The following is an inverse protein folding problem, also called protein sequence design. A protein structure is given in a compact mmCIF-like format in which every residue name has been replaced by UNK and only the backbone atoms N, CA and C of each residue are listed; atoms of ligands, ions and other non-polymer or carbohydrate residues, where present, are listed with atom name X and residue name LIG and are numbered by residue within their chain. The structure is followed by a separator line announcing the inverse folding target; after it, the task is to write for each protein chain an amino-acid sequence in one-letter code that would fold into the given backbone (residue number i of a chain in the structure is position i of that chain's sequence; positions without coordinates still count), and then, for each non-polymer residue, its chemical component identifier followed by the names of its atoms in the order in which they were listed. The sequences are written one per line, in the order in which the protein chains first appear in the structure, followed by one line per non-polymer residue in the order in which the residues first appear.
data_IF_940625862109
#
_entry.id   IF_940625862109
#
_cell.length_a   1.000
_cell.length_b   1.000
_cell.length_c   1.000
_cell.angle_alpha   90.00
_cell.angle_beta   90.00
_cell.angle_gamma   90.00
#
_symmetry.space_group_name_H-M   'P 1'
#
loop_
_entity.id
_entity.type
_entity.pdbx_description
1 polymer ?
#
# COMPACT_ATOMS: atom_id res chain seq x y z
N UNK A 1 31.07 24.23 8.37
CA UNK A 1 29.62 23.95 8.88
C UNK A 1 29.09 24.08 7.27
N UNK A 2 28.29 22.98 7.07
CA UNK A 2 27.67 22.33 5.58
C UNK A 2 26.46 23.61 5.86
N UNK A 3 25.55 23.70 7.32
CA UNK A 3 24.36 24.59 7.07
C UNK A 3 24.56 26.24 7.28
N UNK A 4 24.03 27.51 6.92
CA UNK A 4 22.96 27.06 5.74
C UNK A 4 23.57 26.90 4.47
N UNK A 5 22.81 25.73 3.37
CA UNK A 5 23.80 25.38 1.93
C UNK A 5 23.94 26.51 1.39
N UNK A 6 25.17 26.30 0.60
CA UNK A 6 25.18 28.14 0.07
C UNK A 6 25.08 27.96 -1.03
N UNK A 7 23.70 28.18 -1.61
CA UNK A 7 23.08 28.36 -2.92
C UNK A 7 23.88 28.38 -4.37
N UNK A 8 24.92 29.43 -4.14
CA UNK A 8 25.81 29.78 -5.22
C UNK A 8 27.04 29.12 -5.89
N UNK A 9 27.55 27.89 -5.00
CA UNK A 9 28.14 27.16 -5.59
C UNK A 9 27.59 25.75 -5.22
N UNK A 10 26.41 25.11 -5.33
CA UNK A 10 25.11 24.15 -5.31
C UNK A 10 24.38 24.30 -6.39
N UNK A 11 24.65 23.58 -7.71
CA UNK A 11 23.96 23.11 -8.58
C UNK A 11 23.11 22.01 -8.81
N UNK A 12 23.68 20.96 -7.93
CA UNK A 12 22.64 19.76 -7.77
C UNK A 12 22.46 19.30 -6.18
N UNK A 13 21.82 18.52 -5.97
CA UNK A 13 21.04 18.19 -4.49
C UNK A 13 20.49 16.84 -4.60
N UNK A 14 21.28 15.85 -4.26
CA UNK A 14 20.55 14.44 -3.56
C UNK A 14 20.08 14.54 -2.66
N UNK A 15 18.24 14.20 -3.16
CA UNK A 15 17.38 13.74 -2.03
C UNK A 15 17.47 12.05 -1.34
N UNK A 16 17.75 11.85 -0.63
CA UNK A 16 17.79 10.65 -0.36
C UNK A 16 17.05 9.84 0.95
N UNK A 17 16.69 8.70 0.59
CA UNK A 17 15.82 7.90 2.26
C UNK A 17 14.18 7.87 1.64
N UNK A 18 13.78 6.57 2.08
CA UNK A 18 12.39 6.08 1.76
C UNK A 18 11.52 7.23 1.98
N UNK A 19 11.62 8.08 3.32
CA UNK A 19 10.49 8.71 4.01
C UNK A 19 10.80 10.22 2.86
N UNK A 20 11.51 10.34 2.26
CA UNK A 20 11.75 11.61 1.47
C UNK A 20 10.84 11.69 0.56
N UNK A 21 10.56 10.48 -0.23
CA UNK A 21 9.49 10.52 -1.32
C UNK A 21 7.80 9.33 -0.84
N UNK A 22 8.21 9.56 0.72
CA UNK A 22 7.17 9.00 1.23
C UNK A 22 6.43 9.88 2.47
N UNK A 23 5.18 10.63 2.17
CA UNK A 23 4.57 10.99 3.94
C UNK A 23 4.59 10.30 4.78
N UNK A 24 5.35 10.13 5.46
CA UNK A 24 5.20 9.07 7.34
C UNK A 24 4.59 10.26 8.05
N UNK A 25 3.53 10.76 8.02
CA UNK A 25 3.00 11.49 9.32
C UNK A 25 2.97 11.54 10.19
N UNK A 26 2.34 9.94 10.74
CA UNK A 26 1.75 9.18 12.04
C UNK A 26 2.32 7.95 11.61
N UNK A 27 2.19 7.72 13.23
CA UNK A 27 2.89 6.12 13.81
C UNK A 27 1.78 4.91 13.15
N UNK A 28 0.32 5.25 12.82
CA UNK A 28 -1.18 4.79 12.99
C UNK A 28 -1.50 4.06 13.59
N UNK A 29 -2.35 3.23 14.07
CA UNK A 29 -2.90 2.32 14.68
C UNK A 29 -4.18 3.71 14.99
N UNK A 30 -4.56 3.93 16.45
CA UNK A 30 -5.50 4.62 16.98
C UNK A 30 -5.20 5.76 16.97
N UNK A 31 -4.03 6.60 16.66
CA UNK A 31 -4.00 7.79 16.12
C UNK A 31 -3.52 8.24 14.66
N UNK A 32 -4.01 7.37 13.82
CA UNK A 32 -3.93 7.34 12.50
C UNK A 32 -5.32 8.29 11.95
N UNK A 33 -5.26 9.58 11.38
CA UNK A 33 -5.77 10.33 10.73
C UNK A 33 -5.49 10.48 9.44
N UNK A 34 -6.85 10.53 8.73
CA UNK A 34 -6.89 11.07 6.93
C UNK A 34 -6.52 12.72 7.28
N UNK A 35 -6.06 12.96 6.47
CA UNK A 35 -5.27 14.41 6.75
C UNK A 35 -6.08 14.64 5.26
N UNK A 36 -6.59 16.06 5.21
CA UNK A 36 -6.66 16.46 3.94
C UNK A 36 -5.55 16.80 3.09
N UNK A 37 -4.72 17.19 3.03
CA UNK A 37 -3.35 16.67 2.23
C UNK A 37 -2.14 16.00 2.57
N UNK A 38 -1.37 15.52 2.18
CA UNK A 38 0.08 14.65 2.21
C UNK A 38 1.07 15.34 1.50
N UNK A 39 2.16 16.14 1.95
CA UNK A 39 3.57 16.44 0.86
C UNK A 39 4.64 15.73 1.47
N UNK A 40 5.41 15.49 0.96
CA UNK A 40 6.66 14.33 1.22
C UNK A 40 7.64 16.10 1.15
N UNK A 41 9.00 15.48 2.14
CA UNK A 41 10.14 16.46 1.87
C UNK A 41 10.51 16.10 0.41
N UNK A 42 10.51 15.47 -0.36
CA UNK A 42 11.05 15.77 -1.50
C UNK A 42 9.91 16.37 -2.42
N UNK A 43 9.04 16.60 -2.20
CA UNK A 43 7.69 17.25 -2.97
C UNK A 43 8.14 18.88 -2.58
N UNK A 44 7.97 18.84 -1.26
CA UNK A 44 8.85 20.14 -0.68
C UNK A 44 9.77 21.30 -0.77
N UNK A 45 11.17 19.87 -0.55
CA UNK A 45 12.21 20.42 -1.10
C UNK A 45 12.90 20.87 -2.60
N UNK A 46 12.40 19.86 -3.52
CA UNK A 46 12.92 20.26 -4.41
C UNK A 46 12.70 21.35 -5.53
N UNK A 47 10.96 21.51 -5.57
CA UNK A 47 10.14 22.59 -6.48
C UNK A 47 11.07 23.99 -5.65
N UNK A 48 11.04 24.09 -4.60
CA UNK A 48 11.83 25.33 -3.45
C UNK A 48 13.27 25.37 -4.06
N UNK A 49 13.91 24.72 -4.20
CA UNK A 49 15.42 24.57 -4.51
C UNK A 49 15.18 25.26 -6.06
N UNK A 50 14.73 24.14 -6.95
CA UNK A 50 14.51 24.95 -8.64
C UNK A 50 14.21 26.44 -8.87
N UNK A 51 12.74 26.89 -7.92
CA UNK A 51 12.45 27.99 -8.53
C UNK A 51 13.19 29.48 -7.45
N UNK A 52 13.57 28.84 -6.45
CA UNK A 52 14.25 30.17 -6.08
C UNK A 52 15.63 30.09 -6.30
N UNK A 53 16.28 29.27 -6.83
CA UNK A 53 17.72 28.90 -6.50
C UNK A 53 18.10 28.49 -8.20
N UNK A 54 17.40 27.97 -8.95
CA UNK A 54 17.76 27.10 -9.96
C UNK A 54 18.48 25.80 -9.72
N UNK A 55 18.54 25.36 -8.92
CA UNK A 55 19.30 23.94 -8.38
C UNK A 55 18.34 23.05 -8.71
N UNK A 56 19.09 21.85 -9.26
CA UNK A 56 18.29 20.29 -9.54
C UNK A 56 18.56 19.70 -8.51
N UNK A 57 17.52 19.06 -8.69
CA UNK A 57 17.33 18.17 -7.18
C UNK A 57 16.94 16.69 -7.68
N UNK A 58 16.90 15.54 -7.18
CA UNK A 58 17.15 14.09 -7.86
C UNK A 58 17.23 13.25 -6.23
N UNK A 59 15.98 12.40 -6.48
CA UNK A 59 15.66 11.62 -5.32
C UNK A 59 16.47 9.97 -5.47
N UNK A 60 17.13 9.28 -4.56
CA UNK A 60 16.65 7.72 -4.59
C UNK A 60 16.03 7.48 -3.43
N UNK A 61 15.79 6.45 -3.00
CA UNK A 61 15.19 5.66 -2.15
C UNK A 61 16.25 5.22 -0.95
N UNK A 62 17.39 4.56 -1.41
CA UNK A 62 18.14 4.03 -0.53
C UNK A 62 18.20 3.15 0.03
N UNK A 63 17.26 2.86 1.08
CA UNK A 63 16.93 2.06 1.49
C UNK A 63 15.61 1.38 1.80
N UNK A 64 14.80 0.08 2.55
CA UNK A 64 13.56 -0.38 2.20
C UNK A 64 13.35 -0.49 4.18
N UNK A 65 12.17 -0.06 4.44
CA UNK A 65 11.72 0.34 5.61
C UNK A 65 10.20 -0.28 5.77
N UNK A 66 9.36 -1.07 4.94
CA UNK A 66 8.20 -1.44 5.23
C UNK A 66 7.97 -2.54 6.16
N UNK A 67 7.40 -2.66 7.23
CA UNK A 67 7.36 -3.70 7.68
C UNK A 67 6.22 -4.60 7.37
N UNK A 68 5.36 -4.39 6.70
CA UNK A 68 4.20 -4.85 6.24
C UNK A 68 4.34 -4.50 4.48
N UNK A 69 3.98 -5.49 4.01
CA UNK A 69 3.47 -5.10 2.17
C UNK A 69 3.07 -3.88 2.22
N UNK A 70 3.49 -2.85 1.43
CA UNK A 70 2.93 -1.69 0.77
C UNK A 70 1.33 -2.17 0.51
N UNK A 71 -0.04 -1.14 1.40
CA UNK A 71 -1.00 -1.86 0.47
C UNK A 71 -1.30 -0.86 -0.83
N UNK A 72 -2.57 -0.98 -1.77
CA UNK A 72 -2.71 -0.68 -3.32
C UNK A 72 -3.18 0.72 -2.55
N UNK A 73 -2.69 2.11 -2.75
CA UNK A 73 -3.27 2.90 -3.32
C UNK A 73 -4.16 3.64 -4.14
N UNK A 74 -4.71 5.04 -3.82
CA UNK A 74 -5.41 5.87 -4.88
C UNK A 74 -4.40 5.62 -6.17
N UNK A 75 -5.11 5.37 -7.43
CA UNK A 75 -4.24 5.34 -8.88
C UNK A 75 -3.47 4.30 -9.70
N UNK A 76 -3.12 3.59 -8.40
CA UNK A 76 -2.84 1.92 -8.29
C UNK A 76 -3.96 0.91 -8.98
N UNK A 77 -4.78 1.41 -8.45
CA UNK A 77 -6.10 -0.04 -8.76
C UNK A 77 -7.64 0.69 -8.63
N UNK A 78 -8.04 0.63 -9.93
CA UNK A 78 -9.34 1.26 -10.40
C UNK A 78 -10.53 -0.09 -10.20
N UNK A 79 -11.92 0.64 -9.59
CA UNK A 79 -13.34 0.26 -10.08
C UNK A 79 -13.41 -0.25 -11.03
N UNK A 80 -14.48 -1.17 -11.15
CA UNK A 80 -15.54 -1.15 -12.36
C UNK A 80 -15.90 -0.09 -13.18
N UNK A 81 -16.15 1.14 -12.59
CA UNK A 81 -16.18 2.45 -13.38
C UNK A 81 -15.43 3.49 -13.32
N UNK A 82 -13.69 2.94 -13.37
CA UNK A 82 -12.67 3.33 -13.47
C UNK A 82 -12.44 4.48 -12.55
N UNK A 83 -13.26 4.45 -11.35
CA UNK A 83 -12.75 5.64 -10.01
C UNK A 83 -12.03 4.74 -9.47
N UNK A 84 -10.92 5.38 -8.52
CA UNK A 84 -9.76 4.26 -7.48
C UNK A 84 -10.31 3.79 -6.45
N UNK A 85 -10.19 2.61 -6.32
CA UNK A 85 -10.77 1.77 -5.13
C UNK A 85 -10.98 0.15 -5.60
N UNK A 86 -11.70 -0.20 -4.94
CA UNK A 86 -12.47 -1.16 -5.28
C UNK A 86 -13.33 -1.33 -5.18
N UNK A 87 -14.66 -2.32 -5.51
CA UNK A 87 -16.29 -2.57 -5.58
C UNK A 87 -16.08 -3.38 -4.44
N UNK A 88 -17.24 -3.22 -3.61
CA UNK A 88 -17.05 -4.04 -2.32
C UNK A 88 -18.53 -4.36 -2.26
N UNK A 89 -18.79 -6.23 -2.21
CA UNK A 89 -19.95 -6.81 -2.19
C UNK A 89 -20.31 -7.24 -0.50
N UNK A 90 -21.45 -7.66 -0.34
CA UNK A 90 -21.67 -8.03 1.06
C UNK A 90 -22.36 -8.71 0.93
N UNK A 91 -22.51 -10.09 1.24
CA UNK A 91 -22.68 -11.51 1.36
C UNK A 91 -23.32 -12.03 3.03
N UNK A 92 -24.50 -12.04 2.62
CA UNK A 92 -25.54 -12.98 4.18
C UNK A 92 -24.40 -14.63 3.88
N UNK A 93 -24.04 -14.96 5.14
CA UNK A 93 -23.59 -16.03 5.22
C UNK A 93 -22.08 -16.54 5.19
N UNK A 94 -21.64 -17.01 5.58
CA UNK A 94 -19.75 -17.22 5.24
C UNK A 94 -19.94 -18.27 3.79
N UNK A 95 -18.21 -17.98 3.06
CA UNK A 95 -18.50 -18.24 1.79
C UNK A 95 -19.53 -17.98 0.60
N UNK A 96 -20.16 -17.15 0.90
CA UNK A 96 -20.92 -16.21 -0.20
C UNK A 96 -22.01 -17.26 -0.25
N UNK A 97 -22.66 -17.94 1.01
CA UNK A 97 -23.50 -19.10 0.81
C UNK A 97 -25.27 -18.61 0.71
N UNK A 98 -25.49 -17.26 1.23
CA UNK A 98 -26.36 -16.22 0.97
C UNK A 98 -26.59 -15.30 -0.16
N UNK A 99 -27.58 -14.50 -0.03
CA UNK A 99 -28.06 -13.83 -0.89
C UNK A 99 -26.78 -12.75 -1.00
N UNK A 100 -26.34 -11.80 -1.69
CA UNK A 100 -25.89 -10.13 -1.59
C UNK A 100 -26.85 -9.23 -1.07
N UNK A 101 -26.46 -8.69 -0.33
CA UNK A 101 -27.07 -7.83 0.66
C UNK A 101 -26.67 -5.97 0.60
N UNK A 102 -25.72 -6.20 0.34
CA UNK A 102 -25.10 -4.68 0.22
C UNK A 102 -23.94 -4.75 -0.86
N UNK A 103 -24.15 -3.08 -1.50
CA UNK A 103 -22.39 -3.07 -2.24
C UNK A 103 -21.67 -1.67 -1.79
N UNK A 104 -20.71 -1.38 -1.81
CA UNK A 104 -19.90 -0.43 -1.33
C UNK A 104 -18.81 -0.01 -2.42
N UNK A 105 -17.74 0.50 -1.59
CA UNK A 105 -16.41 0.84 -2.15
C UNK A 105 -15.28 0.73 -0.93
N UNK A 106 -13.96 0.58 -1.64
CA UNK A 106 -13.00 1.11 -0.45
C UNK A 106 -11.86 1.78 -1.45
N UNK A 107 -11.33 2.75 -0.95
CA UNK A 107 -10.17 3.69 -2.11
C UNK A 107 -8.85 2.90 -1.69
N UNK A 108 -9.04 2.02 -0.93
CA UNK A 108 -7.56 1.21 -1.23
C UNK A 108 -7.13 -0.09 -0.72
N UNK A 109 -6.54 -1.01 -0.73
CA UNK A 109 -6.59 -2.15 -0.65
C UNK A 109 -6.56 -3.19 1.16
N UNK A 110 -6.89 -2.25 1.89
CA UNK A 110 -7.06 -2.06 3.27
C UNK A 110 -8.86 -2.40 3.30
N UNK A 111 -9.09 -3.56 3.40
CA UNK A 111 -10.49 -3.72 3.43
C UNK A 111 -11.13 -3.98 4.78
N UNK A 112 -12.02 -2.88 5.12
CA UNK A 112 -12.14 -3.06 6.77
C UNK A 112 -13.56 -2.10 7.04
N UNK A 113 -14.26 -2.99 7.68
CA UNK A 113 -15.90 -2.39 8.28
C UNK A 113 -15.19 -1.78 9.58
N UNK A 114 -15.69 -0.33 10.12
CA UNK A 114 -15.62 0.16 11.24
C UNK A 114 -16.90 0.07 11.66
N UNK A 115 -16.57 -0.09 12.84
CA UNK A 115 -18.06 0.06 13.88
C UNK A 115 -18.87 -1.37 13.91
N UNK A 116 -18.42 -2.14 13.14
CA UNK A 116 -19.03 -3.51 13.11
C UNK A 116 -19.05 -4.31 11.96
N UNK A 117 -20.12 -5.45 12.06
CA UNK A 117 -20.50 -5.82 10.81
C UNK A 117 -21.60 -4.77 10.24
N UNK A 118 -21.85 -5.04 8.96
CA UNK A 118 -22.59 -4.61 8.50
C UNK A 118 -24.68 -5.19 8.90
N UNK A 119 -25.04 -4.10 9.12
CA UNK A 119 -26.38 -4.26 9.76
C UNK A 119 -27.69 -5.52 9.06
N UNK A 120 -26.95 -5.43 7.73
CA UNK A 120 -27.94 -6.29 6.75
C UNK A 120 -27.17 -7.86 7.06
N UNK A 121 -26.59 -8.19 7.65
CA UNK A 121 -26.01 -9.51 7.81
C UNK A 121 -25.85 -10.12 9.25
N UNK A 122 -25.94 -10.97 9.54
CA UNK A 122 -25.30 -11.85 10.94
C UNK A 122 -23.64 -11.52 11.11
N UNK A 123 -23.55 -10.72 12.21
CA UNK A 123 -22.14 -10.61 12.53
C UNK A 123 -21.41 -11.55 12.94
N UNK A 124 -21.83 -12.68 12.75
CA UNK A 124 -21.13 -14.24 13.02
C UNK A 124 -20.97 -15.09 11.60
N UNK A 125 -21.99 -14.80 11.06
CA UNK A 125 -21.67 -15.22 9.39
C UNK A 125 -21.98 -15.11 8.33
N UNK A 126 -21.19 -13.94 7.77
CA UNK A 126 -21.40 -13.42 6.55
C UNK A 126 -19.94 -13.52 6.15
N UNK A 127 -20.03 -12.68 4.50
CA UNK A 127 -18.95 -12.39 3.41
C UNK A 127 -18.54 -11.45 2.65
N UNK A 128 -17.37 -10.77 2.02
CA UNK A 128 -17.34 -10.01 1.13
C UNK A 128 -16.47 -10.25 0.19
N UNK A 129 -17.10 -9.71 -0.88
CA UNK A 129 -15.68 -9.95 -2.17
C UNK A 129 -15.99 -8.41 -2.57
N UNK A 130 -14.10 -7.91 -2.41
CA UNK A 130 -14.05 -6.74 -2.75
C UNK A 130 -12.95 -7.24 -4.54
N UNK A 131 -13.27 -6.15 -5.34
CA UNK A 131 -13.09 -6.40 -6.87
C UNK A 131 -12.72 -5.02 -7.63
N UNK A 132 -11.31 -4.84 -7.56
CA UNK A 132 -10.84 -4.42 -8.46
C UNK A 132 -9.49 -4.02 -9.53
N UNK A 133 -8.95 -3.73 -10.49
CA UNK A 133 -8.14 -3.72 -11.64
C UNK A 133 -6.97 -2.89 -10.92
N UNK A 134 -6.06 -3.72 -11.00
CA UNK A 134 -4.59 -3.56 -11.07
C UNK A 134 -3.89 -2.83 -12.44
N UNK A 135 -3.30 -1.48 -12.61
CA UNK A 135 -2.66 -1.65 -13.61
C UNK A 135 -0.86 -1.48 -12.74
N UNK A 136 -0.59 -2.75 -13.59
CA UNK A 136 0.80 -2.48 -13.58
C UNK A 136 1.83 -1.28 -14.06
N UNK A 137 2.60 -1.12 -12.77
CA UNK A 137 3.76 0.02 -12.72
C UNK A 137 5.42 -0.36 -13.27
N UNK A 138 5.61 -1.29 -13.07
CA UNK A 138 6.99 -2.05 -13.51
C UNK A 138 6.76 -3.34 -13.79
N UNK A 139 7.75 -3.79 -14.61
CA UNK A 139 7.71 -5.15 -15.33
C UNK A 139 8.37 -5.79 -14.07
N UNK A 140 8.26 -7.32 -13.55
CA UNK A 140 9.31 -8.39 -13.05
C UNK A 140 8.47 -8.90 -12.07
N UNK A 141 9.03 -9.58 -11.26
CA UNK A 141 8.44 -10.01 -9.99
C UNK A 141 7.48 -9.31 -9.04
N UNK A 142 6.16 -9.04 -8.84
CA UNK A 142 5.29 -8.62 -7.82
C UNK A 142 4.91 -9.88 -6.59
N UNK A 143 5.45 -9.42 -5.47
CA UNK A 143 4.91 -9.93 -4.31
C UNK A 143 3.79 -9.58 -3.74
N UNK A 144 2.71 -10.20 -3.93
CA UNK A 144 1.52 -9.84 -3.35
C UNK A 144 1.39 -10.71 -1.73
N UNK A 145 0.56 -10.12 -1.17
CA UNK A 145 0.74 -10.63 0.52
C UNK A 145 -1.02 -10.45 0.96
N UNK A 146 -1.38 -11.11 1.71
CA UNK A 146 -2.75 -11.22 2.48
C UNK A 146 -2.38 -11.28 3.90
N UNK A 147 -3.12 -10.55 4.81
CA UNK A 147 -3.54 -10.36 6.42
C UNK A 147 -4.54 -9.89 6.40
N UNK A 148 -5.33 -10.58 7.43
CA UNK A 148 -7.03 -10.38 7.66
C UNK A 148 -7.11 -11.70 9.14
N UNK A 149 -8.24 -10.59 9.56
CA UNK A 149 -9.14 -11.11 10.72
C UNK A 149 -9.49 -12.14 10.99
N UNK A 150 -9.84 -12.85 9.75
CA UNK A 150 -10.58 -14.42 9.60
C UNK A 150 -9.55 -15.21 8.35
N UNK A 151 -10.78 -15.73 7.26
CA UNK A 151 -10.86 -16.07 6.59
C UNK A 151 -10.55 -15.44 5.53
N UNK A 152 -9.82 -14.76 4.27
CA UNK A 152 -9.24 -14.44 3.15
C UNK A 152 -8.52 -15.18 2.26
N UNK A 153 -9.26 -14.79 1.24
CA UNK A 153 -8.22 -15.13 -0.65
C UNK A 153 -8.14 -14.29 -1.69
N UNK A 154 -7.04 -14.27 -1.96
CA UNK A 154 -6.07 -13.27 -2.95
C UNK A 154 -6.45 -13.79 -4.75
N UNK A 155 -7.12 -13.79 -5.52
CA UNK A 155 -7.27 -14.35 -7.02
C UNK A 155 -6.28 -13.03 -7.70
N UNK A 156 -6.05 -13.68 -9.12
CA UNK A 156 -5.70 -12.35 -9.61
C UNK A 156 -5.91 -13.25 -11.31
N UNK A 157 -6.75 -12.61 -11.86
CA UNK A 157 -7.44 -13.17 -13.39
C UNK A 157 -8.01 -14.12 -12.99
N UNK A 158 -9.26 -14.39 -11.81
CA UNK A 158 -9.95 -15.81 -11.47
C UNK A 158 -9.01 -16.81 -10.98
N UNK A 159 -7.51 -16.88 -10.77
CA UNK A 159 -6.78 -17.49 -10.19
C UNK A 159 -6.22 -17.36 -8.72
N UNK A 160 -6.65 -18.10 -8.13
CA UNK A 160 -6.37 -18.23 -6.28
C UNK A 160 -4.67 -18.02 -6.09
N UNK A 161 -4.09 -17.17 -5.93
CA UNK A 161 -2.91 -17.62 -5.58
C UNK A 161 -2.42 -17.21 -4.53
N UNK A 162 -3.52 -16.86 -3.35
CA UNK A 162 -3.42 -16.45 -1.83
C UNK A 162 -4.12 -17.02 -0.82
N UNK A 163 -4.17 -17.58 -0.15
CA UNK A 163 -5.67 -18.31 0.85
C UNK A 163 -5.19 -18.05 2.43
N UNK A 164 -5.38 -17.61 3.27
CA UNK A 164 -5.50 -17.48 5.10
C UNK A 164 -6.80 -18.31 5.49
N UNK A 165 -6.42 -18.22 6.52
CA UNK A 165 -7.24 -18.97 7.36
C UNK A 165 -7.15 -18.96 9.20
N UNK A 166 -8.24 -19.76 10.00
CA UNK A 166 -8.05 -19.59 11.46
C UNK A 166 -6.82 -19.95 12.00
N UNK A 167 -6.39 -21.00 10.83
CA UNK A 167 -4.78 -21.74 11.30
C UNK A 167 -3.69 -20.71 11.34
N UNK A 168 -3.94 -19.97 10.40
CA UNK A 168 -2.67 -19.22 10.06
C UNK A 168 -2.36 -18.43 11.45
N UNK A 169 -1.27 -18.17 11.19
CA UNK A 169 -0.42 -17.67 12.69
C UNK A 169 -0.70 -16.30 13.00
N UNK A 170 -0.87 -15.88 13.96
CA UNK A 170 -0.70 -14.53 14.43
C UNK A 170 0.34 -13.86 14.04
N UNK A 171 0.06 -12.03 13.44
CA UNK A 171 0.98 -10.96 13.29
C UNK A 171 0.85 -10.21 13.99
N UNK A 172 1.15 -9.11 13.50
CA UNK A 172 0.88 -7.38 13.63
C UNK A 172 -0.25 -6.72 13.58
N UNK A 173 -1.15 -7.40 12.16
CA UNK A 173 -1.79 -6.78 11.78
C UNK A 173 -3.07 -6.64 12.82
N UNK A 174 -3.76 -5.62 13.04
CA UNK A 174 -5.02 -5.36 13.63
C UNK A 174 -4.97 -5.35 14.70
N UNK A 175 -3.51 -5.42 15.71
CA UNK A 175 -3.72 -5.24 16.69
C UNK A 175 -3.35 -6.75 17.62
N UNK A 176 -2.45 -7.66 16.55
CA UNK A 176 -1.95 -8.57 16.48
C UNK A 176 -3.72 -9.35 16.49
N UNK A 177 -4.84 -9.06 16.13
CA UNK A 177 -5.98 -9.87 15.81
C UNK A 177 -6.22 -10.36 14.54
N UNK A 178 -5.45 -9.86 13.61
CA UNK A 178 -5.09 -10.33 12.24
C UNK A 178 -3.96 -11.30 12.02
N UNK A 179 -4.05 -12.30 11.06
CA UNK A 179 -3.08 -13.16 10.70
C UNK A 179 -1.35 -12.72 10.46
N UNK A 180 -0.71 -13.23 10.36
CA UNK A 180 0.78 -13.11 10.28
C UNK A 180 0.45 -12.15 8.26
N UNK A 181 1.21 -11.94 7.39
CA UNK A 181 0.87 -11.70 5.78
C UNK A 181 1.56 -13.18 5.27
N UNK A 182 0.78 -13.79 4.52
CA UNK A 182 0.87 -14.94 3.84
C UNK A 182 1.49 -14.25 2.01
N UNK A 183 2.51 -14.51 1.46
CA UNK A 183 2.78 -13.91 0.07
C UNK A 183 2.95 -15.04 -0.50
N UNK A 184 2.70 -14.62 -1.74
CA UNK A 184 3.03 -15.14 -3.44
C UNK A 184 3.56 -14.03 -4.28
N UNK A 185 4.22 -14.44 -5.37
CA UNK A 185 4.54 -14.01 -6.17
C UNK A 185 4.08 -14.22 -7.87
N UNK A 186 3.83 -13.15 -8.63
CA UNK A 186 3.31 -13.55 -9.87
C UNK A 186 4.55 -12.29 -10.66
N UNK A 187 4.70 -12.70 -11.86
CA UNK A 187 5.53 -12.46 -12.83
C UNK A 187 4.49 -11.39 -13.48
N UNK A 188 4.93 -10.14 -13.87
CA UNK A 188 3.70 -9.04 -14.38
C UNK A 188 4.64 -8.18 -15.56
N UNK A 189 3.63 -7.56 -16.65
CA UNK A 189 4.34 -6.99 -17.19
C UNK A 189 4.20 -5.28 -17.21
N UNK A 190 4.83 -3.86 -17.18
CA UNK A 190 4.39 -2.77 -17.33
C UNK A 190 3.30 -2.16 -18.13
N UNK A 191 2.30 -1.70 -17.98
CA UNK A 191 1.02 -1.61 -18.44
C UNK A 191 -0.06 -2.66 -18.52
N UNK A 192 0.40 -4.18 -17.96
CA UNK A 192 -0.70 -4.68 -18.17
C UNK A 192 -1.78 -4.59 -16.94
N UNK A 193 -2.80 -4.67 -17.49
CA UNK A 193 -4.23 -4.74 -16.62
C UNK A 193 -4.33 -6.41 -15.74
N UNK A 194 -4.43 -6.23 -14.74
CA UNK A 194 -4.58 -7.50 -13.79
C UNK A 194 -6.02 -7.42 -12.71
N UNK A 195 -7.15 -8.17 -13.19
CA UNK A 195 -8.19 -8.17 -11.87
C UNK A 195 -7.96 -8.59 -10.36
N UNK A 196 -8.08 -8.03 -9.41
CA UNK A 196 -7.87 -8.07 -8.27
C UNK A 196 -8.77 -8.48 -7.60
N UNK A 197 -9.24 -10.05 -7.03
CA UNK A 197 -10.70 -10.26 -6.07
C UNK A 197 -9.93 -10.71 -5.16
N UNK A 198 -10.87 -9.84 -3.70
CA UNK A 198 -10.20 -10.53 -2.80
C UNK A 198 -11.81 -11.50 -2.03
N UNK A 199 -11.69 -12.43 -1.68
CA UNK A 199 -12.90 -13.16 -1.16
C UNK A 199 -12.44 -13.02 0.51
N UNK A 200 -13.70 -12.93 1.21
CA UNK A 200 -13.27 -12.60 2.90
C UNK A 200 -14.41 -13.35 3.42
N UNK A 201 -14.56 -14.47 4.22
CA UNK A 201 -15.09 -14.68 5.01
C UNK A 201 -15.25 -14.58 6.66
N UNK A 202 -16.19 -13.91 7.20
CA UNK A 202 -16.18 -13.82 9.14
C UNK A 202 -17.23 -14.39 9.38
N UNK A 203 -16.41 -15.18 10.57
CA UNK A 203 -17.43 -15.34 12.09
C UNK A 203 -17.50 -13.91 12.89
N UNK A 204 -17.95 -14.23 14.17
CA UNK A 204 -17.17 -13.77 15.04
C UNK A 204 -16.23 -12.92 15.38
N UNK A 205 -15.93 -11.63 15.29
CA UNK A 205 -14.58 -11.26 15.50
C UNK A 205 -14.89 -9.34 16.02
N UNK A 206 -13.97 -8.88 16.35
CA UNK A 206 -14.09 -7.58 17.05
C UNK A 206 -13.58 -6.45 16.20
N UNK A 207 -12.77 -7.14 15.32
CA UNK A 207 -12.29 -6.15 13.93
C UNK A 207 -12.68 -7.20 12.98
N UNK A 208 -13.27 -6.55 11.42
CA UNK A 208 -13.83 -7.33 10.31
C UNK A 208 -13.29 -6.42 9.39
N UNK A 209 -11.70 -7.33 8.77
CA UNK A 209 -10.99 -6.88 8.15
C UNK A 209 -9.80 -7.49 7.05
N UNK A 210 -9.52 -7.20 5.99
CA UNK A 210 -8.38 -8.14 5.24
C UNK A 210 -7.53 -6.66 4.49
N UNK A 211 -6.38 -6.81 4.52
CA UNK A 211 -5.67 -6.35 3.75
C UNK A 211 -4.65 -6.95 2.74
N UNK A 212 -4.57 -6.37 1.70
CA UNK A 212 -3.69 -6.88 0.51
C UNK A 212 -2.55 -5.78 0.32
N UNK A 213 -1.38 -6.51 0.22
CA UNK A 213 -0.26 -5.22 -0.02
C UNK A 213 0.60 -6.06 -1.21
N UNK A 214 1.48 -5.04 -2.05
CA UNK A 214 2.19 -5.77 -3.10
C UNK A 214 3.52 -5.03 -3.14
N UNK A 215 4.42 -5.77 -3.08
CA UNK A 215 6.12 -5.48 -2.85
C UNK A 215 6.00 -4.85 -4.50
N UNK A 216 6.04 -3.81 -5.36
CA UNK A 216 6.44 -3.97 -6.53
C UNK A 216 8.23 -4.03 -6.80
N UNK A 217 8.42 -4.50 -8.05
CA UNK A 217 9.82 -4.33 -8.29
C UNK A 217 10.74 -4.05 -8.34
N UNK A 218 11.78 -3.70 -7.93
CA UNK A 218 12.42 -2.18 -7.22
C UNK A 218 13.82 -2.64 -7.83
N UNK A 219 14.72 -1.07 -8.13
CA UNK A 219 16.39 -1.82 -8.51
C UNK A 219 16.92 -2.48 -7.27
N UNK A 220 17.78 -3.41 -7.66
CA UNK A 220 17.82 -4.92 -7.14
C UNK A 220 19.13 -3.88 -5.84
N UNK A 221 19.81 -2.92 -6.34
CA UNK A 221 20.54 -2.25 -4.96
C UNK A 221 20.60 -0.51 -5.09
N UNK A 222 19.20 -0.37 -4.09
CA UNK A 222 18.80 0.69 -3.70
C UNK A 222 19.84 1.53 -3.09
N UNK A 223 21.03 1.15 -2.31
CA UNK A 223 21.62 1.81 -1.67
C UNK A 223 23.16 2.13 -2.58
N UNK A 224 23.03 1.12 -4.21
CA UNK A 224 24.37 1.91 -4.95
C UNK A 224 23.29 2.92 -5.64
N UNK A 225 22.47 2.82 -5.86
CA UNK A 225 21.83 4.01 -6.97
C UNK A 225 21.89 5.30 -5.53
N UNK A 226 21.67 5.38 -4.40
CA UNK A 226 21.77 6.64 -3.86
C UNK A 226 23.16 6.84 -3.72
N UNK A 227 23.81 5.76 -3.28
CA UNK A 227 25.01 6.16 -3.50
C UNK A 227 25.88 7.12 -4.63
N UNK A 228 25.41 6.41 -6.13
CA UNK A 228 25.64 6.92 -7.22
C UNK A 228 24.79 7.95 -7.62
N UNK A 229 23.72 8.50 -6.85
CA UNK A 229 23.45 9.62 -6.68
C UNK A 229 24.58 11.08 -6.38
N UNK A 230 24.21 10.36 -5.00
CA UNK A 230 25.18 11.12 -3.90
C UNK A 230 26.38 11.97 -4.51
N UNK A 231 27.41 10.81 -5.68
CA UNK A 231 28.56 11.03 -6.02
C UNK A 231 28.74 12.05 -6.85
N UNK A 232 27.08 12.23 -7.73
CA UNK A 232 26.69 13.33 -8.71
C UNK A 232 26.22 14.50 -8.63
N UNK A 233 26.49 14.76 -7.10
CA UNK A 233 25.67 15.77 -6.62
C UNK A 233 26.60 16.32 -5.75
N UNK A 234 26.40 17.81 -5.93
CA UNK A 234 27.28 18.90 -5.01
C UNK A 234 26.66 18.87 -3.23
N UNK A 235 25.73 18.27 -2.88
CA UNK A 235 24.91 17.97 -1.71
C UNK A 235 24.03 16.88 -1.42
N UNK A 236 23.98 16.18 -0.27
CA UNK A 236 23.08 15.22 -0.16
C UNK A 236 22.00 15.58 1.16
N UNK A 237 20.43 15.24 0.76
CA UNK A 237 20.07 15.48 2.21
C UNK A 237 19.51 14.12 2.36
N UNK A 238 19.75 13.52 3.66
CA UNK A 238 19.05 12.37 4.23
C UNK A 238 17.87 12.61 4.71
N UNK A 239 16.81 11.97 4.50
CA UNK A 239 15.83 11.94 5.24
C UNK A 239 15.57 10.11 5.78
N UNK A 240 16.13 10.35 7.00
CA UNK A 240 15.67 9.27 7.57
C UNK A 240 15.06 9.17 9.11
N UNK A 241 14.49 7.77 9.52
CA UNK A 241 13.35 7.94 10.36
C UNK A 241 12.90 6.53 10.40
#
# INVERSE_FOLDING_TARGET
NVLPLNTHIIDKVAVIGPLAGRAQIMGGGSSAVVPIYRRTPYEAIAPRLFNEFEIETDYAEGSYIDQMAPIFGAGQVFRTNGEPGFDVETYDGREFSGGQVQTGSQMNSEIRWRGGAPDAVDPKDWSARATGRYVVSASGLHRFSVSGTDQARLLIDGTEIISIDRLTPRGDAYYTLGSQEVFAEVELEQGQSVDLVVEISFGSNIIYAARIGCMIPRSADLLADAVRLAKKSDCSILVIG
#
